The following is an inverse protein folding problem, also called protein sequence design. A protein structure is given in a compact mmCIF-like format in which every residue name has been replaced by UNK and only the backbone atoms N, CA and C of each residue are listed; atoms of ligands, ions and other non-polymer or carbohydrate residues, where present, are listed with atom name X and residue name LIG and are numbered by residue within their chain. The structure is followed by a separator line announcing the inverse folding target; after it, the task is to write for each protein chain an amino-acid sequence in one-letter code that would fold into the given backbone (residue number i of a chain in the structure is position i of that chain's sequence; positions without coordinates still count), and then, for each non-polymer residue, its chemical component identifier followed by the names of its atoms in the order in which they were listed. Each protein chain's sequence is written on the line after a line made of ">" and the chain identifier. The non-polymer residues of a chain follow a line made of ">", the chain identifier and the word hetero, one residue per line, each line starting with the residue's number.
data_IF_074411056599
#
_entry.id   IF_074411056599
#
_cell.length_a   1.000
_cell.length_b   1.000
_cell.length_c   1.000
_cell.angle_alpha   90.00
_cell.angle_beta   90.00
_cell.angle_gamma   90.00
#
_symmetry.space_group_name_H-M   'P 1'
#
loop_
_entity.id
_entity.type
_entity.pdbx_description
1 polymer ?
#
# COMPACT_ATOMS: atom_id res chain seq x y z
N UNK A 1 -17.03 9.23 29.36
CA UNK A 1 -15.91 8.49 29.53
C UNK A 1 -15.04 8.74 28.94
N UNK A 2 -13.45 8.76 29.05
CA UNK A 2 -12.47 9.08 28.17
C UNK A 2 -12.13 7.53 27.44
N UNK A 3 -12.06 7.79 26.17
CA UNK A 3 -11.41 6.09 25.28
C UNK A 3 -10.17 6.23 25.97
N UNK A 4 -9.81 5.09 25.84
CA UNK A 4 -8.62 4.61 26.23
C UNK A 4 -7.32 4.96 25.04
N UNK A 5 -6.10 4.85 24.84
CA UNK A 5 -5.24 5.29 23.59
C UNK A 5 -5.51 4.12 23.07
N UNK A 6 -5.21 3.93 21.84
CA UNK A 6 -5.00 2.57 21.34
C UNK A 6 -3.52 2.01 22.02
N UNK A 7 -3.57 0.60 21.99
CA UNK A 7 -2.13 0.20 22.35
C UNK A 7 -0.96 0.22 21.59
N UNK A 8 -2.09 -0.17 19.94
CA UNK A 8 -0.76 0.70 18.59
C UNK A 8 -0.52 2.10 18.58
N UNK A 9 -0.95 2.90 19.26
CA UNK A 9 -0.84 4.18 19.00
C UNK A 9 0.52 4.66 19.40
N UNK A 10 0.89 5.70 18.11
CA UNK A 10 2.52 5.94 18.41
C UNK A 10 2.15 6.93 19.29
N UNK A 11 3.22 7.58 19.88
CA UNK A 11 3.89 8.13 20.91
C UNK A 11 4.69 8.86 20.55
N UNK A 12 4.39 10.09 19.76
CA UNK A 12 5.65 11.17 18.88
C UNK A 12 6.43 12.21 20.43
N UNK A 13 7.61 12.11 19.87
CA UNK A 13 8.77 12.76 20.39
C UNK A 13 9.04 14.05 19.51
N UNK A 14 9.20 15.17 19.72
CA UNK A 14 9.47 16.22 18.56
C UNK A 14 10.47 16.46 18.19
N UNK A 15 11.28 16.20 17.18
CA UNK A 15 13.12 16.24 16.62
C UNK A 15 13.28 14.49 16.60
N UNK A 16 12.07 13.82 16.95
CA UNK A 16 12.69 12.41 16.87
C UNK A 16 12.98 12.03 15.50
N UNK A 17 14.39 11.57 15.11
CA UNK A 17 14.97 10.79 13.74
C UNK A 17 14.78 9.39 13.82
N UNK A 18 14.53 8.92 13.26
CA UNK A 18 14.14 7.61 12.38
C UNK A 18 14.73 6.98 11.27
N UNK A 19 15.37 5.95 11.15
CA UNK A 19 15.79 5.87 9.26
C UNK A 19 15.56 4.67 8.84
N UNK A 20 15.17 4.60 7.65
CA UNK A 20 14.17 3.34 7.37
C UNK A 20 15.14 2.85 6.01
N UNK A 21 14.99 1.67 6.01
CA UNK A 21 15.67 1.20 5.03
C UNK A 21 14.24 0.23 4.32
N UNK A 22 14.18 0.38 2.87
CA UNK A 22 12.48 -0.48 2.04
C UNK A 22 13.79 -0.73 0.60
N UNK A 23 12.48 -2.37 0.46
CA UNK A 23 13.14 -3.12 -0.72
C UNK A 23 12.15 -3.79 -0.79
N UNK A 24 11.93 -3.57 -2.39
CA UNK A 24 10.72 -4.59 -2.89
C UNK A 24 11.20 -5.44 -4.26
N UNK A 25 10.97 -6.41 -3.96
CA UNK A 25 11.41 -7.71 -5.38
C UNK A 25 10.86 -7.19 -6.69
N UNK A 26 10.98 -7.24 -7.71
CA UNK A 26 10.26 -6.85 -8.81
C UNK A 26 9.53 -8.00 -9.07
N UNK A 27 8.67 -7.93 -9.97
CA UNK A 27 7.29 -8.75 -10.14
C UNK A 27 7.79 -10.02 -10.50
N UNK A 28 7.68 -11.01 -9.91
CA UNK A 28 7.91 -12.50 -10.52
C UNK A 28 9.83 -12.63 -10.42
N UNK A 29 10.37 -12.26 -9.39
CA UNK A 29 11.80 -12.10 -9.02
C UNK A 29 12.57 -10.91 -9.98
N UNK A 30 11.90 -10.53 -10.57
CA UNK A 30 12.73 -9.56 -11.29
C UNK A 30 13.42 -8.36 -10.73
N UNK A 31 13.93 -7.30 -11.22
CA UNK A 31 14.55 -6.34 -11.07
C UNK A 31 13.72 -5.43 -9.79
N UNK A 32 14.46 -5.20 -8.82
CA UNK A 32 13.44 -4.82 -7.16
C UNK A 32 13.52 -3.43 -7.14
N UNK A 33 13.37 -2.89 -6.16
CA UNK A 33 13.61 -1.05 -5.87
C UNK A 33 14.33 -1.43 -4.86
N UNK A 34 14.45 -0.06 -4.23
CA UNK A 34 15.73 0.02 -2.84
C UNK A 34 15.42 1.34 -2.31
N UNK A 35 15.00 1.79 -1.22
CA UNK A 35 15.44 3.14 -0.87
C UNK A 35 15.38 3.21 1.17
N UNK A 36 16.57 4.12 0.84
CA UNK A 36 16.59 4.94 2.50
C UNK A 36 15.61 5.84 2.98
N UNK A 37 14.95 6.27 3.86
CA UNK A 37 14.76 7.54 4.29
C UNK A 37 15.07 7.75 5.61
N UNK A 38 15.28 8.70 5.86
CA UNK A 38 15.63 10.00 7.08
C UNK A 38 14.57 10.74 7.58
N UNK A 39 13.93 9.72 8.92
CA UNK A 39 12.82 10.50 8.83
C UNK A 39 13.38 11.87 10.38
N UNK A 40 12.20 12.65 10.24
CA UNK A 40 12.63 13.86 11.19
C UNK A 40 10.91 13.95 11.81
N UNK A 41 10.49 13.64 13.35
CA UNK A 41 9.23 13.93 13.24
C UNK A 41 9.17 15.78 14.05
N UNK A 42 7.61 15.76 13.25
CA UNK A 42 7.74 17.13 13.18
C UNK A 42 6.34 17.49 13.65
N UNK A 43 6.20 18.82 14.43
CA UNK A 43 4.55 18.83 14.44
C UNK A 43 3.85 20.07 13.65
N UNK A 44 2.73 20.54 13.42
CA UNK A 44 1.84 21.23 12.71
C UNK A 44 1.50 22.43 13.52
N UNK A 45 1.20 23.63 12.62
CA UNK A 45 0.33 24.74 13.75
C UNK A 45 -0.38 24.43 14.47
N UNK A 46 -1.47 23.24 13.86
CA UNK A 46 -2.52 22.61 14.71
C UNK A 46 -2.66 21.59 15.55
N UNK A 47 -0.82 21.02 15.95
CA UNK A 47 -0.36 20.51 16.85
C UNK A 47 -0.47 19.07 16.51
N UNK A 48 -0.58 18.75 15.37
CA UNK A 48 -0.63 17.25 14.70
C UNK A 48 1.02 17.03 14.64
N UNK A 49 1.07 15.99 15.12
CA UNK A 49 2.63 15.09 14.61
C UNK A 49 2.57 14.35 13.65
N UNK A 50 4.00 14.24 12.37
CA UNK A 50 4.32 13.51 11.33
C UNK A 50 5.45 13.53 11.51
N UNK A 51 5.71 12.32 10.50
CA UNK A 51 7.48 12.52 10.18
C UNK A 51 7.60 12.89 8.75
N UNK A 52 8.30 13.67 8.80
CA UNK A 52 9.32 14.23 7.26
C UNK A 52 9.95 13.23 7.08
N UNK A 53 10.19 12.67 5.89
CA UNK A 53 11.19 11.49 5.31
C UNK A 53 11.75 12.01 4.18
N UNK A 54 12.85 12.14 4.15
CA UNK A 54 13.78 12.72 3.19
C UNK A 54 14.21 11.20 2.86
N UNK A 55 14.41 10.76 1.14
CA UNK A 55 14.34 10.09 0.62
C UNK A 55 16.26 10.29 -0.03
N UNK A 56 16.67 9.30 0.01
CA UNK A 56 17.96 8.97 -0.73
C UNK A 56 18.40 7.67 -1.31
N UNK A 57 19.54 7.19 -2.15
CA UNK A 57 19.96 6.22 -2.63
C UNK A 57 18.75 5.05 -3.26
N UNK A 58 17.60 5.90 -3.42
CA UNK A 58 16.48 5.17 -4.49
C UNK A 58 16.85 4.60 -5.51
N UNK A 59 16.38 3.12 -5.89
CA UNK A 59 16.62 2.53 -6.86
C UNK A 59 15.30 2.26 -7.41
N UNK A 60 15.02 2.30 -8.45
CA UNK A 60 13.93 1.46 -9.27
C UNK A 60 14.22 1.00 -10.27
N UNK A 61 13.69 -0.51 -10.80
CA UNK A 61 13.98 -1.55 -11.58
C UNK A 61 15.41 -1.88 -11.45
N UNK A 62 15.71 -1.49 -10.48
CA UNK A 62 17.52 -1.59 -10.44
C UNK A 62 18.50 -0.14 -11.26
N UNK A 63 17.69 1.00 -11.10
CA UNK A 63 18.43 1.60 -11.86
C UNK A 63 18.20 2.98 -10.49
N UNK A 64 19.27 3.72 -10.75
CA UNK A 64 19.40 4.89 -9.63
C UNK A 64 18.49 5.88 -10.16
N UNK A 65 17.55 6.36 -9.06
CA UNK A 65 16.70 7.59 -9.22
C UNK A 65 16.96 8.75 -8.73
N UNK A 66 17.06 9.91 -9.54
CA UNK A 66 17.32 11.28 -8.66
C UNK A 66 15.95 11.66 -8.54
N UNK A 67 16.24 12.17 -6.90
CA UNK A 67 14.89 13.00 -6.69
C UNK A 67 15.13 14.27 -6.74
N UNK A 68 14.23 15.20 -6.76
CA UNK A 68 14.70 17.04 -6.37
C UNK A 68 14.97 16.63 -4.82
N UNK A 69 15.56 17.63 -4.73
CA UNK A 69 16.57 17.77 -3.42
C UNK A 69 15.62 18.34 -2.40
N UNK A 70 14.73 19.02 -2.80
CA UNK A 70 13.77 19.49 -1.77
C UNK A 70 12.37 18.70 -1.42
N UNK A 71 12.31 17.14 -2.43
CA UNK A 71 11.34 16.22 -2.37
C UNK A 71 11.46 15.80 -0.72
N UNK A 72 10.04 15.99 -0.07
CA UNK A 72 9.41 15.41 1.08
C UNK A 72 8.32 14.43 0.92
N UNK A 73 8.32 13.12 1.77
CA UNK A 73 7.36 12.73 2.35
C UNK A 73 7.24 12.63 3.41
N UNK A 74 5.56 13.51 3.63
CA UNK A 74 4.70 13.29 5.03
C UNK A 74 4.31 11.95 5.15
N UNK A 75 4.57 11.59 6.75
CA UNK A 75 3.14 10.83 6.95
C UNK A 75 3.23 10.91 8.66
N UNK A 76 2.16 10.08 8.99
CA UNK A 76 2.10 9.80 10.30
C UNK A 76 0.98 8.75 10.58
N UNK A 77 0.81 8.44 11.59
CA UNK A 77 -0.29 7.75 12.74
C UNK A 77 -0.72 8.46 13.31
N UNK A 78 -0.45 9.10 13.95
CA UNK A 78 -1.43 10.49 14.74
C UNK A 78 -2.62 10.15 13.80
N UNK A 79 -3.77 9.87 14.21
CA UNK A 79 -5.15 9.91 13.66
C UNK A 79 -6.23 10.92 12.92
N UNK A 80 -5.52 12.15 13.66
CA UNK A 80 -6.04 13.73 12.90
C UNK A 80 -4.72 13.95 11.58
N UNK A 81 -3.48 13.21 11.40
CA UNK A 81 -3.09 13.65 10.21
C UNK A 81 -3.74 13.09 9.11
N UNK A 82 -4.09 14.43 7.93
CA UNK A 82 -4.68 13.63 6.39
C UNK A 82 -3.63 13.44 5.76
N UNK A 83 -3.64 12.35 5.68
CA UNK A 83 -2.62 11.90 4.67
C UNK A 83 -2.70 12.59 2.91
N UNK A 84 -1.65 13.11 2.64
CA UNK A 84 -2.39 13.32 0.74
C UNK A 84 -1.44 12.46 0.32
N UNK A 85 -1.85 11.91 -0.68
CA UNK A 85 -1.08 11.29 -2.24
C UNK A 85 0.47 11.88 -2.22
N UNK A 86 1.47 10.95 -1.96
CA UNK A 86 2.72 11.54 -3.19
C UNK A 86 2.48 12.08 -3.74
N UNK A 87 3.03 13.35 -4.68
CA UNK A 87 3.16 13.41 -6.23
C UNK A 87 3.95 12.75 -7.11
N UNK A 88 5.15 12.26 -6.80
CA UNK A 88 5.76 11.26 -7.00
C UNK A 88 5.90 10.05 -6.24
N UNK A 89 5.18 9.15 -7.53
CA UNK A 89 5.00 7.70 -7.43
C UNK A 89 5.84 6.46 -7.83
N UNK A 90 7.30 6.58 -7.09
CA UNK A 90 8.01 5.48 -7.00
C UNK A 90 7.51 4.73 -5.87
N UNK A 91 8.07 3.36 -6.56
CA UNK A 91 7.61 2.10 -5.56
C UNK A 91 8.11 2.17 -4.10
N UNK A 92 8.93 2.86 -3.69
CA UNK A 92 9.93 3.15 -2.10
C UNK A 92 8.60 3.57 -1.23
N UNK A 93 8.33 5.39 -1.96
CA UNK A 93 7.25 6.31 -1.70
C UNK A 93 6.10 5.61 -1.48
N UNK A 94 5.60 4.90 -2.37
CA UNK A 94 3.68 4.41 -2.27
C UNK A 94 3.73 3.29 -1.13
N UNK A 95 4.67 2.58 -1.42
CA UNK A 95 5.00 1.49 -0.54
C UNK A 95 4.87 1.81 1.25
N UNK A 96 5.84 2.58 1.42
CA UNK A 96 6.17 3.19 2.69
C UNK A 96 4.89 4.26 3.15
N UNK A 97 4.41 4.81 2.35
CA UNK A 97 2.82 5.57 2.14
C UNK A 97 2.23 4.20 2.86
N UNK A 98 1.33 3.24 2.48
CA UNK A 98 0.83 2.16 2.12
C UNK A 98 0.70 1.52 3.58
N UNK A 99 1.91 1.11 4.53
CA UNK A 99 2.21 0.92 5.62
C UNK A 99 1.72 1.92 7.02
N UNK A 100 2.26 2.97 6.79
CA UNK A 100 1.52 3.84 7.40
C UNK A 100 0.22 4.24 7.29
N UNK A 101 -0.49 4.08 6.40
CA UNK A 101 -2.10 4.09 6.30
C UNK A 101 -2.80 3.04 6.77
N UNK A 102 -2.13 1.86 6.46
CA UNK A 102 -2.93 1.01 7.12
C UNK A 102 -2.64 0.35 8.26
N UNK A 103 -1.71 0.91 8.98
CA UNK A 103 -1.39 0.66 10.33
C UNK A 103 -2.13 1.75 11.07
N UNK A 104 -2.57 3.30 10.51
CA UNK A 104 -3.54 4.21 10.88
C UNK A 104 -5.00 3.83 11.04
N UNK A 105 -4.84 2.70 9.93
CA UNK A 105 -6.61 2.56 9.98
C UNK A 105 -7.02 1.58 11.19
N UNK A 106 -5.77 0.58 11.34
CA UNK A 106 -5.93 -0.55 12.63
C UNK A 106 -5.80 0.40 14.15
N UNK A 107 -5.08 1.75 14.02
CA UNK A 107 -4.86 2.38 15.35
C UNK A 107 -6.27 3.51 15.29
N UNK A 108 -7.25 3.45 14.50
CA UNK A 108 -8.63 4.02 14.76
C UNK A 108 -9.77 3.20 14.75
N UNK A 109 -9.24 2.07 14.43
CA UNK A 109 -10.38 1.18 14.78
C UNK A 109 -10.55 0.76 16.75
N UNK A 110 -11.60 1.40 16.77
CA UNK A 110 -12.09 1.31 18.94
C UNK A 110 -12.00 -0.23 19.02
N UNK A 111 -12.43 -1.21 18.05
CA UNK A 111 -12.81 -2.14 18.22
C UNK A 111 -11.14 -3.64 18.48
N UNK A 112 -10.32 -2.50 17.78
CA UNK A 112 -8.95 -3.23 17.64
C UNK A 112 -7.77 -2.85 19.30
N UNK A 113 -7.99 -3.61 20.25
CA UNK A 113 -7.32 -3.52 21.72
C UNK A 113 -6.51 -4.00 22.65
N UNK A 114 -6.52 -5.68 21.72
CA UNK A 114 -5.56 -6.68 22.32
C UNK A 114 -5.57 -7.36 21.44
N UNK A 115 -4.58 -8.65 20.89
CA UNK A 115 -4.74 -9.99 20.31
C UNK A 115 -5.49 -10.38 20.53
N UNK A 116 -5.83 -10.69 18.99
CA UNK A 116 -7.39 -11.88 18.36
C UNK A 116 -8.46 -10.78 18.02
N UNK A 117 -8.27 -9.19 18.32
CA UNK A 117 -9.16 -8.67 18.31
C UNK A 117 -9.04 -8.26 16.46
N UNK A 118 -10.29 -8.08 16.04
CA UNK A 118 -10.69 -7.99 14.53
C UNK A 118 -11.89 -7.41 13.95
N UNK A 119 -11.40 -6.30 12.86
CA UNK A 119 -12.08 -4.99 12.45
C UNK A 119 -12.03 -5.08 10.62
N UNK A 120 -13.72 -5.05 10.44
CA UNK A 120 -13.88 -5.13 9.29
C UNK A 120 -13.98 -3.90 8.35
N UNK A 121 -13.96 -3.20 7.18
CA UNK A 121 -13.58 -1.81 6.99
C UNK A 121 -13.72 -1.99 4.89
N UNK A 122 -15.02 -2.18 5.34
CA UNK A 122 -15.92 -1.67 4.37
C UNK A 122 -15.60 -0.22 3.25
N UNK A 123 -14.74 -0.20 2.18
CA UNK A 123 -14.30 0.79 1.34
C UNK A 123 -15.17 0.33 0.15
N UNK A 124 -14.81 -0.30 -0.98
CA UNK A 124 -14.97 -0.78 -2.05
C UNK A 124 -14.92 0.41 -3.18
N UNK A 125 -13.58 1.28 -3.08
CA UNK A 125 -13.90 2.57 -3.58
C UNK A 125 -12.35 2.02 -4.63
N UNK A 126 -12.21 2.45 -5.51
CA UNK A 126 -10.98 2.54 -6.45
C UNK A 126 -9.80 3.38 -5.93
N UNK A 127 -8.97 2.64 -5.62
CA UNK A 127 -7.79 3.53 -5.82
C UNK A 127 -6.81 3.35 -7.10
N UNK A 128 -7.15 4.89 -7.70
CA UNK A 128 -5.99 4.73 -8.85
C UNK A 128 -4.24 5.22 -8.92
N UNK A 129 -4.02 4.07 -9.56
CA UNK A 129 -2.22 4.96 -10.17
C UNK A 129 -2.08 5.01 -12.13
N UNK A 130 -3.66 5.45 -12.40
CA UNK A 130 -3.70 5.15 -13.32
C UNK A 130 -2.71 6.91 -13.91
N UNK A 131 -1.10 6.46 -14.62
CA UNK A 131 -0.78 8.20 -15.24
C UNK A 131 0.20 7.81 -16.35
N UNK A 132 0.67 8.37 -17.03
CA UNK A 132 1.22 8.24 -18.40
C UNK A 132 0.23 7.61 -19.50
N UNK A 133 1.22 6.36 -19.31
CA UNK A 133 0.43 5.18 -20.71
C UNK A 133 -0.24 4.34 -20.52
N UNK A 134 -0.65 4.68 -18.23
CA UNK A 134 -1.82 3.44 -17.96
C UNK A 134 -2.60 4.62 -18.02
N UNK A 135 -3.77 4.19 -18.82
CA UNK A 135 -4.81 4.96 -18.80
C UNK A 135 -6.16 4.62 -17.90
N UNK A 136 -5.84 3.34 -17.64
CA UNK A 136 -6.73 2.69 -16.69
C UNK A 136 -5.50 2.23 -15.65
N UNK A 137 -5.87 2.27 -14.54
CA UNK A 137 -4.66 1.49 -13.27
C UNK A 137 -5.49 1.54 -12.05
N UNK A 138 -6.26 0.79 -11.44
CA UNK A 138 -6.82 0.85 -9.97
C UNK A 138 -6.95 -0.54 -9.79
N UNK A 139 -7.05 -0.68 -8.31
CA UNK A 139 -7.54 -1.61 -7.72
C UNK A 139 -9.31 -1.19 -6.94
N UNK A 140 -9.70 -2.65 -6.12
CA UNK A 140 -10.80 -1.60 -4.82
C UNK A 140 -10.45 -2.97 -4.09
N UNK A 141 -10.62 -2.57 -2.52
CA UNK A 141 -10.11 -3.30 -1.31
C UNK A 141 -10.83 -2.58 -0.81
N UNK A 142 -11.00 -4.05 0.45
CA UNK A 142 -11.97 -3.65 1.73
C UNK A 142 -10.96 -3.83 2.65
N UNK A 143 -10.76 -3.64 3.80
CA UNK A 143 -9.55 -4.21 4.76
C UNK A 143 -10.39 -4.89 5.60
N UNK A 144 -9.32 -5.94 5.96
CA UNK A 144 -9.66 -7.10 6.96
C UNK A 144 -7.95 -6.71 7.88
N UNK A 145 -8.51 -6.27 9.65
CA UNK A 145 -7.59 -6.04 10.11
C UNK A 145 -7.90 -6.64 11.38
N UNK A 146 -6.64 -7.41 11.87
CA UNK A 146 -6.21 -8.35 13.10
C UNK A 146 -4.85 -7.65 14.03
N UNK A 147 -5.43 -7.35 15.18
CA UNK A 147 -4.10 -7.50 16.49
C UNK A 147 -3.37 -8.48 16.75
N UNK A 148 -2.45 -9.39 15.86
CA UNK A 148 -1.86 -10.48 15.95
C UNK A 148 -1.30 -10.90 17.28
N UNK A 149 -0.36 -9.83 17.56
CA UNK A 149 0.66 -10.30 19.39
C UNK A 149 0.80 -8.61 19.76
N UNK A 150 1.07 -9.40 21.34
CA UNK A 150 1.78 -8.30 22.57
C UNK A 150 2.18 -8.90 22.84
N UNK A 151 3.22 -8.38 23.11
CA UNK A 151 4.82 -9.70 23.39
C UNK A 151 5.53 -8.11 24.37
N UNK A 152 5.14 -7.92 25.63
CA UNK A 152 5.66 -7.34 26.49
C UNK A 152 7.14 -7.33 27.28
N UNK A 153 7.47 -8.78 26.96
CA UNK A 153 8.84 -9.18 27.11
C UNK A 153 9.94 -9.00 26.16
N UNK A 154 9.33 -8.74 24.99
CA UNK A 154 10.66 -8.07 23.89
C UNK A 154 10.13 -6.50 23.54
N UNK A 155 8.88 -6.05 24.24
CA UNK A 155 8.56 -4.61 24.13
C UNK A 155 8.15 -4.34 22.90
N UNK A 156 7.36 -5.58 22.35
CA UNK A 156 6.85 -5.58 20.56
C UNK A 156 5.36 -5.39 20.68
N UNK A 157 5.00 -5.32 19.84
CA UNK A 157 3.53 -5.68 19.41
C UNK A 157 3.08 -5.78 17.40
N UNK A 158 2.12 -6.68 17.30
CA UNK A 158 2.00 -7.24 15.67
C UNK A 158 0.89 -6.74 15.18
N UNK A 159 0.40 -6.06 13.97
CA UNK A 159 -0.82 -6.14 13.25
C UNK A 159 -0.95 -7.02 11.95
N UNK A 160 -1.95 -7.58 11.17
CA UNK A 160 -2.02 -7.73 10.27
C UNK A 160 -3.23 -7.21 9.90
N UNK A 161 -2.61 -6.48 8.56
CA UNK A 161 -4.23 -5.60 7.47
C UNK A 161 -4.10 -6.40 6.35
N UNK A 162 -5.15 -7.38 6.70
CA UNK A 162 -5.57 -8.15 4.65
C UNK A 162 -6.04 -7.04 4.16
N UNK A 163 -5.93 -6.00 2.49
CA UNK A 163 -6.76 -6.06 1.76
C UNK A 163 -7.33 -6.90 1.06
N UNK A 164 -8.32 -7.16 0.99
CA UNK A 164 -9.45 -8.21 0.42
C UNK A 164 -10.59 -7.69 -0.55
N UNK A 165 -10.52 -8.11 -1.87
CA UNK A 165 -11.56 -7.84 -2.97
C UNK A 165 -12.89 -7.66 -2.18
N UNK A 166 -13.31 -6.78 -2.45
CA UNK A 166 -14.57 -6.76 -1.82
C UNK A 166 -15.72 -7.36 -2.31
N UNK A 167 -16.83 -8.36 -1.47
CA UNK A 167 -17.29 -9.09 -2.28
C UNK A 167 -18.49 -9.09 -3.26
N UNK A 168 -18.75 -7.82 -3.06
CA UNK A 168 -19.65 -6.89 -4.62
C UNK A 168 -18.61 -6.61 -5.84
N UNK A 169 -16.84 -6.55 -5.50
CA UNK A 169 -16.41 -6.08 -6.92
C UNK A 169 -16.60 -4.30 -6.64
N UNK A 170 -15.79 -4.35 -7.20
CA UNK A 170 -15.67 -2.84 -7.06
C UNK A 170 -17.33 -1.81 -7.40
N UNK A 171 -17.09 -1.05 -7.12
CA UNK A 171 -18.32 0.46 -6.71
C UNK A 171 -18.33 1.15 -8.44
N UNK A 172 -17.33 1.16 -8.77
CA UNK A 172 -16.67 1.89 -10.26
C UNK A 172 -16.60 0.67 -11.25
N UNK A 173 -17.86 0.62 -12.15
CA UNK A 173 -17.86 -0.29 -13.63
C UNK A 173 -16.65 -0.22 -14.16
N UNK A 174 -16.30 -1.31 -14.75
CA UNK A 174 -14.80 -1.91 -15.27
C UNK A 174 -14.93 -0.95 -16.70
N UNK A 175 -14.01 -1.45 -17.01
CA UNK A 175 -13.90 -0.49 -18.81
C UNK A 175 -14.57 -0.97 -19.42
N UNK A 176 -14.61 -2.17 -19.42
CA UNK A 176 -15.33 -2.98 -20.76
C UNK A 176 -15.90 -4.49 -20.26
N UNK A 177 -17.04 -4.78 -20.65
CA UNK A 177 -18.29 -5.68 -20.07
C UNK A 177 -17.85 -6.78 -19.79
N UNK A 178 -17.31 -7.25 -20.82
CA UNK A 178 -15.94 -8.90 -20.42
C UNK A 178 -15.40 -9.00 -19.37
N UNK A 179 -14.91 -7.83 -18.54
CA UNK A 179 -14.22 -7.69 -17.63
C UNK A 179 -14.97 -7.59 -16.50
N UNK A 180 -16.02 -8.05 -16.51
CA UNK A 180 -17.42 -8.12 -15.24
C UNK A 180 -16.94 -9.60 -14.88
N UNK A 181 -16.36 -10.41 -15.73
CA UNK A 181 -16.82 -11.66 -15.53
C UNK A 181 -15.42 -11.77 -14.60
N UNK A 182 -16.08 -12.58 -13.20
CA UNK A 182 -15.10 -12.99 -12.72
C UNK A 182 -14.10 -14.06 -13.02
N UNK A 183 -12.47 -14.31 -12.77
CA UNK A 183 -11.36 -14.62 -13.39
C UNK A 183 -11.03 -15.46 -12.32
N UNK A 184 -11.51 -15.40 -11.56
CA UNK A 184 -11.37 -16.34 -10.41
C UNK A 184 -12.66 -16.41 -9.34
N UNK A 185 -12.50 -16.95 -8.03
CA UNK A 185 -13.47 -17.69 -7.19
C UNK A 185 -14.38 -16.07 -6.17
N UNK A 186 -13.94 -14.90 -7.00
CA UNK A 186 -14.47 -13.56 -6.38
C UNK A 186 -14.23 -12.44 -7.22
N UNK A 187 -15.51 -11.86 -7.73
CA UNK A 187 -15.39 -10.50 -8.28
C UNK A 187 -14.29 -9.91 -8.42
N UNK A 188 -13.78 -9.63 -9.96
CA UNK A 188 -12.77 -8.62 -10.16
C UNK A 188 -12.73 -7.35 -9.52
N UNK A 189 -10.86 -7.21 -8.51
CA UNK A 189 -10.83 -6.34 -8.19
C UNK A 189 -9.52 -5.31 -8.38
N UNK A 190 -8.91 -5.58 -9.74
CA UNK A 190 -7.82 -5.32 -10.16
C UNK A 190 -8.06 -5.03 -11.40
N UNK A 191 -7.71 -3.94 -11.97
CA UNK A 191 -8.15 -3.60 -13.24
C UNK A 191 -6.90 -2.53 -14.00
N UNK A 192 -6.17 -2.89 -15.20
CA UNK A 192 -5.40 -1.95 -15.65
C UNK A 192 -5.92 -2.03 -17.33
N UNK A 193 -5.19 -1.02 -17.84
CA UNK A 193 -5.52 -0.68 -19.38
C UNK A 193 -4.47 0.36 -19.81
N UNK A 194 -2.99 -0.30 -20.44
CA UNK A 194 -2.06 0.53 -21.33
C UNK A 194 -1.84 0.82 -22.47
N UNK A 195 -1.70 1.88 -23.00
CA UNK A 195 -1.55 2.32 -24.46
C UNK A 195 0.28 1.60 -24.41
N UNK A 196 0.18 0.49 -25.66
CA UNK A 196 1.25 -0.29 -26.10
C UNK A 196 2.31 1.15 -26.72
N UNK A 197 3.37 1.15 -27.01
CA UNK A 197 4.03 1.95 -28.08
C UNK A 197 3.78 1.78 -29.72
N UNK A 198 2.98 0.37 -30.28
CA UNK A 198 2.86 -0.11 -31.37
C UNK A 198 1.33 0.75 -31.79
N UNK A 199 0.61 1.42 -30.20
CA UNK A 199 -0.72 2.09 -30.42
C UNK A 199 -2.08 1.13 -30.05
N UNK A 200 -1.44 -0.47 -29.82
CA UNK A 200 -2.38 -1.11 -28.85
C UNK A 200 -2.50 -1.40 -27.20
N UNK A 201 -3.59 -1.84 -27.10
CA UNK A 201 -4.07 -2.03 -25.47
C UNK A 201 -3.58 -3.16 -25.34
N UNK A 202 -2.92 -3.03 -24.00
CA UNK A 202 -2.36 -3.96 -22.92
C UNK A 202 -3.65 -3.84 -21.92
N UNK A 203 -4.41 -5.21 -21.75
CA UNK A 203 -5.06 -4.71 -20.87
C UNK A 203 -5.13 -6.33 -19.75
N UNK A 204 -4.92 -6.20 -18.55
CA UNK A 204 -5.28 -6.79 -16.96
C UNK A 204 -6.31 -6.63 -16.10
N UNK A 205 -6.50 -8.14 -16.38
CA UNK A 205 -7.87 -8.09 -15.17
C UNK A 205 -7.87 -9.21 -14.35
N UNK A 206 -8.19 -8.80 -13.21
CA UNK A 206 -8.08 -10.09 -11.85
C UNK A 206 -8.19 -9.90 -10.73
N UNK A 207 -7.62 -10.82 -9.44
CA UNK A 207 -7.85 -10.45 -8.23
C UNK A 207 -6.20 -10.40 -7.47
N UNK A 208 -6.24 -8.60 -7.15
CA UNK A 208 -5.58 -8.90 -6.04
C UNK A 208 -5.82 -8.50 -4.77
N UNK A 209 -4.79 -8.89 -3.38
CA UNK A 209 -4.58 -8.92 -2.39
C UNK A 209 -3.63 -8.63 -1.99
N UNK A 210 -3.31 -8.03 -0.80
CA UNK A 210 -2.52 -7.60 0.25
C UNK A 210 -2.26 -8.43 1.86
N UNK A 211 -1.35 -9.22 2.45
CA UNK A 211 -1.00 -9.02 3.47
C UNK A 211 -0.06 -8.00 4.02
N UNK A 212 -0.41 -7.25 4.89
CA UNK A 212 0.18 -6.43 5.36
C UNK A 212 0.67 -6.61 6.76
N UNK A 213 1.83 -7.17 7.36
CA UNK A 213 2.09 -7.67 8.52
C UNK A 213 3.22 -6.38 9.30
N UNK A 214 2.91 -5.50 10.05
CA UNK A 214 3.63 -4.27 10.80
C UNK A 214 3.78 -4.82 12.09
N UNK A 215 5.62 -4.98 12.29
CA UNK A 215 5.41 -5.19 13.74
C UNK A 215 6.09 -3.14 14.36
N UNK A 216 5.51 -2.83 15.57
CA UNK A 216 5.73 -2.18 16.38
C UNK A 216 6.61 -2.52 17.72
N UNK A 217 7.31 -1.08 18.29
CA UNK A 217 7.96 -0.82 19.42
C UNK A 217 6.71 -0.91 20.37
N UNK A 218 6.54 -1.14 21.34
CA UNK A 218 5.82 -0.84 22.47
C UNK A 218 5.80 0.51 23.35
N UNK A 219 6.70 0.50 23.47
CA UNK A 219 7.24 2.11 24.16
C UNK A 219 6.63 3.57 23.55
N UNK A 220 6.69 3.31 22.09
CA UNK A 220 7.22 4.08 21.46
C UNK A 220 5.96 4.41 20.07
N UNK A 221 5.45 3.25 20.05
CA UNK A 221 4.67 2.82 18.50
C UNK A 221 4.88 3.00 17.23
N UNK A 222 6.56 3.46 17.39
CA UNK A 222 7.07 3.24 15.86
C UNK A 222 7.31 2.27 15.51
N UNK A 223 6.92 2.29 14.15
CA UNK A 223 6.96 1.20 13.06
C UNK A 223 8.61 0.32 13.29
N UNK A 224 9.04 -1.18 13.48
CA UNK A 224 10.58 -1.79 13.23
C UNK A 224 10.90 -2.20 12.51
N UNK A 225 9.52 -3.10 11.77
CA UNK A 225 9.26 -3.56 10.23
C UNK A 225 7.77 -3.29 9.84
N UNK A 226 8.44 -3.57 8.71
CA UNK A 226 6.62 -3.82 7.50
C UNK A 226 6.84 -4.87 6.60
N UNK A 227 6.40 -6.00 6.34
CA UNK A 227 6.17 -6.38 5.36
C UNK A 227 4.83 -6.75 4.81
N UNK A 228 4.79 -6.99 3.28
CA UNK A 228 4.38 -6.93 2.31
C UNK A 228 3.90 -8.51 1.44
N UNK A 229 3.05 -8.84 1.28
CA UNK A 229 3.15 -9.71 0.37
C UNK A 229 1.80 -9.44 -0.77
N UNK A 230 2.27 -9.01 -1.72
CA UNK A 230 0.65 -8.88 -2.70
C UNK A 230 1.32 -9.43 -3.98
N UNK A 231 0.20 -10.50 -4.24
CA UNK A 231 0.08 -11.26 -5.26
C UNK A 231 -1.38 -10.68 -6.19
N UNK A 232 -0.85 -10.90 -7.60
CA UNK A 232 -2.53 -10.48 -8.60
C UNK A 232 -2.16 -11.88 -9.54
N UNK A 233 -3.53 -11.91 -9.91
CA UNK A 233 -3.52 -13.27 -10.28
C UNK A 233 -4.91 -12.82 -11.21
N UNK A 234 -4.43 -12.97 -12.95
CA UNK A 234 -5.77 -12.82 -13.77
C UNK A 234 -5.74 -13.18 -15.01
N UNK A 235 -5.92 -12.40 -15.69
CA UNK A 235 -6.13 -12.26 -17.34
C UNK A 235 -5.60 -11.31 -18.18
N UNK A 236 -4.77 -11.44 -19.22
CA UNK A 236 -4.34 -10.32 -19.68
C UNK A 236 -5.09 -10.49 -21.27
N UNK A 237 -4.99 -9.49 -22.02
CA UNK A 237 -5.45 -9.21 -23.46
C UNK A 237 -4.74 -8.31 -24.10
N UNK A 238 -4.51 -8.45 -25.60
CA UNK A 238 -4.29 -6.92 -25.98
C UNK A 238 -5.03 -6.62 -27.05
N UNK A 239 -5.43 -5.51 -27.04
CA UNK A 239 -6.69 -5.34 -27.89
C UNK A 239 -6.29 -4.04 -29.05
N UNK A 240 -7.37 -3.90 -29.95
CA UNK A 240 -6.73 -3.23 -31.33
C UNK A 240 -7.24 -1.89 -31.24
N UNK A 241 -8.36 -1.49 -30.02
CA UNK A 241 -9.62 -0.36 -30.06
C UNK A 241 -9.40 -0.19 -28.17
N UNK A 242 -9.94 1.10 -28.34
CA UNK A 242 -9.54 1.84 -26.97
C UNK A 242 -10.94 1.43 -25.79
N UNK A 243 -12.04 1.05 -26.91
CA UNK A 243 -13.11 0.59 -25.92
C UNK A 243 -13.13 -0.74 -25.75
N UNK A 244 -12.30 -1.47 -26.24
CA UNK A 244 -11.61 -3.01 -25.11
C UNK A 244 -12.33 -3.87 -25.67
N UNK A 245 -13.17 -3.86 -27.09
CA UNK A 245 -13.93 -4.60 -28.26
C UNK A 245 -13.85 -5.69 -29.27
N UNK A 246 -12.41 -5.10 -29.41
CA UNK A 246 -11.73 -6.32 -30.43
C UNK A 246 -10.64 -6.61 -29.47
N UNK A 247 -10.32 -7.46 -28.99
CA UNK A 247 -9.49 -7.95 -28.14
C UNK A 247 -8.66 -9.54 -28.67
N UNK A 248 -7.61 -10.12 -28.70
CA UNK A 248 -7.05 -11.17 -28.70
C UNK A 248 -7.49 -12.92 -27.80
N UNK A 249 -6.87 -13.68 -27.77
CA UNK A 249 -7.08 -14.16 -26.86
C UNK A 249 -6.91 -13.69 -25.44
N UNK A 250 -7.59 -14.29 -24.60
CA UNK A 250 -7.20 -14.13 -22.88
C UNK A 250 -5.50 -14.82 -22.87
N UNK A 251 -4.98 -14.55 -22.14
CA UNK A 251 -3.47 -15.30 -21.41
C UNK A 251 -3.68 -14.85 -20.05
N UNK A 252 -3.41 -16.36 -19.18
CA UNK A 252 -3.14 -16.56 -17.73
C UNK A 252 -2.24 -15.49 -17.35
N UNK A 253 -2.09 -15.17 -16.07
CA UNK A 253 -0.69 -14.28 -15.20
C UNK A 253 -0.89 -14.22 -14.37
N UNK A 254 0.49 -14.36 -13.11
CA UNK A 254 0.71 -14.12 -11.81
C UNK A 254 1.70 -13.51 -11.58
N UNK A 255 1.37 -12.39 -10.62
CA UNK A 255 2.37 -10.99 -10.43
C UNK A 255 2.85 -11.61 -9.15
N UNK A 256 4.02 -11.73 -8.54
CA UNK A 256 3.32 -11.38 -7.18
C UNK A 256 5.12 -10.63 -6.47
N UNK A 257 4.76 -9.19 -5.79
CA UNK A 257 5.07 -8.55 -4.87
C UNK A 257 5.81 -8.86 -3.40
N UNK A 258 6.95 -9.21 -3.16
CA UNK A 258 7.37 -8.80 -1.67
C UNK A 258 8.28 -7.92 -1.51
N UNK A 259 7.62 -7.23 -0.96
CA UNK A 259 8.30 -5.96 0.31
C UNK A 259 8.42 -5.82 1.90
N UNK A 260 9.47 -5.16 2.02
CA UNK A 260 9.92 -4.94 3.39
C UNK A 260 10.17 -3.45 3.61
N UNK A 261 9.99 -2.96 5.02
CA UNK A 261 10.61 -1.78 5.52
C UNK A 261 10.82 -2.10 6.68
N UNK A 262 12.48 -1.90 7.05
CA UNK A 262 13.07 -2.04 8.36
C UNK A 262 13.81 -0.35 8.83
N UNK A 263 13.11 -0.31 10.46
CA UNK A 263 14.34 0.76 11.42
C UNK A 263 15.51 0.15 10.89
N UNK A 264 16.27 1.09 10.16
CA UNK A 264 17.54 0.82 10.05
C UNK A 264 18.31 1.36 11.78
N UNK A 265 19.84 0.88 11.67
CA UNK A 265 20.22 0.94 13.01
C UNK A 265 20.43 2.47 13.15
#
# INVERSE_FOLDING_TARGET
>A
MALTPSPLARRYTEGETLNYRITGAGVNNGPGYYGEAASTVKKSAEGVFYEELKWSKVRELGQEVKLPEDFRQYVSLEPAFKHVMPGLMYSPFLDSFNFYVDLMLAIKQPAIRKPGDRAYIKRSLPNSWAYGATLVGYDCIDFDITFTELNESSGTASVLVKHVPPPAGCSTKPPADWMNKPVLDTANNFFQVKKTSEGKYSVMVGKEFFNVDVRLALPSGRILSAVMYNPVEGVARVCSDEKLSDCGAPEKFSLVRNITMELAP
#
